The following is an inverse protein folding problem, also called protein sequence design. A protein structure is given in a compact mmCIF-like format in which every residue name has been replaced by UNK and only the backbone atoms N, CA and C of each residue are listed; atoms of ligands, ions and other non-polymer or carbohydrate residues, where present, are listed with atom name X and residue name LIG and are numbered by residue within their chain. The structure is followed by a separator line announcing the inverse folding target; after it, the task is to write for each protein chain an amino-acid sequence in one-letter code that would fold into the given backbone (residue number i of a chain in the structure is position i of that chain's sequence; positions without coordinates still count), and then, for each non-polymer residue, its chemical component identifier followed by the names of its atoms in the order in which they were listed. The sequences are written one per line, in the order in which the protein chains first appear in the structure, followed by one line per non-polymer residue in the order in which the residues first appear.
data_IF_395773762991
#
_entry.id   IF_395773762991
#
_cell.length_a   1.000
_cell.length_b   1.000
_cell.length_c   1.000
_cell.angle_alpha   90.00
_cell.angle_beta   90.00
_cell.angle_gamma   90.00
#
_symmetry.space_group_name_H-M   'P 1'
#
loop_
_entity.id
_entity.type
_entity.pdbx_description
1 polymer ?
#
# COMPACT_ATOMS: atom_id res chain seq x y z
N UNK A 1 -9.14 -13.63 -9.23
CA UNK A 1 -8.44 -13.35 -7.99
C UNK A 1 -9.22 -13.70 -6.91
N UNK A 2 -8.58 -14.29 -5.84
CA UNK A 2 -8.76 -14.73 -4.24
C UNK A 2 -8.24 -13.42 -3.83
N UNK A 3 -8.60 -12.76 -3.16
CA UNK A 3 -7.80 -11.43 -1.73
C UNK A 3 -7.96 -12.12 -0.53
N UNK A 4 -6.91 -12.54 0.16
CA UNK A 4 -7.11 -12.95 1.90
C UNK A 4 -6.72 -12.07 2.16
N UNK A 5 -8.10 -11.53 3.47
CA UNK A 5 -7.94 -10.51 4.09
C UNK A 5 -8.62 -9.86 4.90
N UNK A 6 -8.31 -8.95 5.61
CA UNK A 6 -9.10 -8.77 7.15
C UNK A 6 -9.61 -7.44 7.75
N UNK A 7 -11.11 -7.19 7.69
CA UNK A 7 -11.31 -5.73 7.85
C UNK A 7 -10.45 -5.15 8.86
N UNK A 8 -11.26 -3.98 8.52
CA UNK A 8 -10.11 -2.84 9.34
C UNK A 8 -8.54 -3.04 10.20
N UNK A 9 -7.84 -3.33 8.56
CA UNK A 9 -6.41 -4.03 8.52
C UNK A 9 -5.93 -3.28 7.61
N UNK A 10 -4.63 -3.10 7.34
CA UNK A 10 -3.84 -2.72 6.08
C UNK A 10 -3.99 -3.67 4.84
N UNK A 11 -5.11 -4.83 5.04
CA UNK A 11 -5.28 -5.10 4.04
C UNK A 11 -6.41 -4.80 3.22
N UNK A 12 -7.22 -3.45 3.57
CA UNK A 12 -7.89 -2.82 2.96
C UNK A 12 -7.24 -1.82 1.89
N UNK A 13 -5.74 -1.83 1.64
CA UNK A 13 -4.80 -0.97 1.12
C UNK A 13 -4.87 -2.13 -0.40
N UNK A 14 -5.10 -3.50 -0.51
CA UNK A 14 -5.33 -4.47 -1.51
C UNK A 14 -6.98 -4.32 -1.82
N UNK A 15 -7.66 -4.13 -1.00
CA UNK A 15 -9.20 -3.72 -1.27
C UNK A 15 -9.16 -2.87 -2.56
N UNK A 16 -8.27 -1.77 -2.20
CA UNK A 16 -8.53 -0.23 -2.98
C UNK A 16 -8.05 -0.70 -3.90
N UNK A 17 -6.76 -1.25 -4.49
CA UNK A 17 -6.30 -1.84 -5.71
C UNK A 17 -7.19 -2.36 -6.69
N UNK A 18 -8.09 -3.63 -6.00
CA UNK A 18 -9.26 -4.35 -6.85
C UNK A 18 -10.26 -3.55 -7.16
N UNK A 19 -10.15 -2.31 -6.10
CA UNK A 19 -11.77 -1.24 -6.81
C UNK A 19 -11.25 -0.31 -8.02
N UNK A 20 -9.79 0.06 -7.45
CA UNK A 20 -9.74 0.67 -9.12
C UNK A 20 -8.94 -0.12 -10.20
N UNK A 21 -8.55 -1.22 -9.71
CA UNK A 21 -8.50 -2.13 -11.46
C UNK A 21 -9.73 -2.90 -11.65
N UNK A 22 -11.07 -2.62 -11.06
CA UNK A 22 -12.24 -2.73 -11.83
C UNK A 22 -12.50 -3.92 -12.31
N UNK A 23 -11.85 -4.83 -11.20
CA UNK A 23 -11.81 -6.37 -11.75
C UNK A 23 -12.75 -7.16 -10.95
N UNK A 24 -12.87 -8.11 -10.92
CA UNK A 24 -14.02 -8.81 -10.29
C UNK A 24 -13.26 -10.14 -9.67
N UNK A 25 -13.06 -9.61 -8.23
CA UNK A 25 -12.39 -10.87 -7.10
C UNK A 25 -13.01 -11.48 -6.19
N UNK A 26 -12.76 -12.38 -5.29
CA UNK A 26 -13.93 -12.96 -4.20
C UNK A 26 -12.59 -12.66 -2.92
N UNK A 27 -13.29 -12.28 -2.00
CA UNK A 27 -12.66 -11.75 -0.91
C UNK A 27 -12.76 -13.29 0.02
N UNK A 28 -11.96 -13.39 0.80
CA UNK A 28 -11.59 -14.28 1.59
C UNK A 28 -11.07 -14.16 3.28
N UNK A 29 -12.32 -14.14 4.19
CA UNK A 29 -11.46 -13.12 5.37
C UNK A 29 -10.41 -14.00 5.74
N UNK A 30 -9.75 -13.67 6.44
CA UNK A 30 -8.34 -14.35 7.50
C UNK A 30 -8.73 -13.10 9.13
N UNK A 31 -9.54 -13.95 9.81
CA UNK A 31 -9.52 -13.15 10.43
C UNK A 31 -8.38 -13.03 11.87
N UNK A 32 -7.37 -11.81 11.54
CA UNK A 32 -6.50 -11.81 12.71
C UNK A 32 -6.48 -11.91 13.57
N UNK A 33 -7.62 -11.74 14.13
CA UNK A 33 -8.05 -11.02 15.67
C UNK A 33 -7.70 -12.35 16.50
N UNK A 34 -8.43 -13.45 15.93
CA UNK A 34 -8.77 -14.27 16.44
C UNK A 34 -7.52 -15.95 16.54
N UNK A 35 -6.53 -15.38 15.46
CA UNK A 35 -5.55 -16.07 15.19
C UNK A 35 -5.37 -17.39 14.07
N UNK A 36 -6.54 -16.94 13.28
CA UNK A 36 -7.26 -17.69 11.95
C UNK A 36 -6.66 -17.78 11.00
N UNK A 37 -5.04 -16.78 11.00
CA UNK A 37 -3.78 -16.88 10.10
C UNK A 37 -2.82 -18.00 10.27
N UNK A 38 -2.95 -18.42 11.04
CA UNK A 38 -2.41 -19.40 12.18
C UNK A 38 -2.42 -20.94 12.05
N UNK A 39 -3.21 -21.17 10.59
CA UNK A 39 -3.42 -22.37 10.13
C UNK A 39 -2.81 -22.94 8.92
N UNK A 40 -2.29 -24.04 9.10
CA UNK A 40 -1.42 -25.02 7.64
C UNK A 40 -1.89 -24.43 6.59
N UNK A 41 -3.42 -24.09 6.29
CA UNK A 41 -4.09 -24.09 5.08
C UNK A 41 -3.53 -22.38 4.58
N UNK A 42 -3.44 -21.11 5.37
CA UNK A 42 -3.38 -20.30 5.05
C UNK A 42 -1.14 -20.18 4.81
N UNK A 43 -1.09 -20.69 6.27
CA UNK A 43 0.26 -20.69 5.87
C UNK A 43 0.86 -21.45 4.54
N UNK A 44 0.48 -22.32 3.55
CA UNK A 44 0.61 -22.71 2.61
C UNK A 44 0.84 -21.40 1.99
N UNK A 45 -0.13 -20.34 1.51
CA UNK A 45 -0.50 -19.34 0.83
C UNK A 45 0.72 -18.35 1.12
N UNK A 46 0.67 -18.01 2.24
CA UNK A 46 1.88 -16.85 3.20
C UNK A 46 2.40 -17.50 3.83
N UNK A 47 3.73 -17.27 4.03
CA UNK A 47 4.44 -18.72 5.17
C UNK A 47 4.81 -17.30 6.15
N UNK A 48 4.52 -15.91 6.12
CA UNK A 48 4.54 -15.41 6.85
C UNK A 48 3.48 -14.37 7.86
N UNK A 49 2.41 -15.42 7.62
CA UNK A 49 1.20 -15.66 8.25
C UNK A 49 0.01 -13.68 7.91
N UNK A 50 0.23 -13.12 7.17
CA UNK A 50 0.35 -11.85 7.13
C UNK A 50 -1.00 -11.66 5.85
N UNK A 51 -2.32 -10.90 6.77
CA UNK A 51 -2.74 -10.27 5.43
C UNK A 51 -2.23 -9.04 4.87
N UNK A 52 -2.54 -8.83 3.65
CA UNK A 52 -3.14 -9.90 2.58
C UNK A 52 -2.16 -10.10 2.03
N UNK A 53 -2.56 -11.29 0.82
CA UNK A 53 -2.33 -12.02 -0.35
C UNK A 53 -3.43 -12.59 -1.04
N UNK A 54 -2.69 -12.69 -2.29
CA UNK A 54 -3.66 -13.12 -3.35
C UNK A 54 -3.24 -14.52 -4.00
N UNK A 55 -3.81 -14.66 -4.37
CA UNK A 55 -4.68 -16.22 -5.36
C UNK A 55 -4.89 -15.83 -6.45
N UNK A 56 -4.05 -15.99 -7.89
CA UNK A 56 -5.05 -15.89 -9.41
C UNK A 56 -4.25 -17.15 -9.79
N UNK A 57 -4.94 -17.89 -9.98
CA UNK A 57 -4.68 -19.16 -10.96
C UNK A 57 -3.80 -20.10 -9.85
N UNK A 58 -2.74 -20.22 -11.16
CA UNK A 58 -1.00 -20.85 -9.92
C UNK A 58 -0.16 -19.88 -9.19
N UNK A 59 -0.42 -18.69 -9.46
CA UNK A 59 -0.09 -17.57 -8.95
C UNK A 59 -0.60 -17.51 -7.65
N UNK A 60 0.56 -17.17 -6.81
CA UNK A 60 0.14 -17.07 -5.30
C UNK A 60 1.33 -15.58 -4.78
N UNK A 61 0.71 -14.42 -4.72
CA UNK A 61 1.70 -13.06 -4.19
C UNK A 61 0.91 -12.43 -2.57
N UNK A 62 2.04 -12.19 -1.83
CA UNK A 62 2.07 -11.78 -0.92
C UNK A 62 3.10 -10.50 -0.93
N UNK A 63 3.05 -9.81 0.36
CA UNK A 63 3.09 -8.16 -0.06
C UNK A 63 2.33 -7.40 -0.54
N UNK A 64 2.10 -6.14 0.23
CA UNK A 64 1.00 -5.18 -0.86
C UNK A 64 1.59 -4.44 -1.89
N UNK A 65 2.73 -4.45 -1.61
CA UNK A 65 3.63 -3.35 -3.29
C UNK A 65 3.88 -4.42 -4.06
N UNK A 66 3.89 -5.84 -3.88
CA UNK A 66 4.19 -6.71 -5.32
C UNK A 66 2.60 -7.07 -5.85
N UNK A 67 1.27 -6.97 -4.57
CA UNK A 67 0.70 -7.09 -5.20
C UNK A 67 -0.14 -6.21 -5.94
N UNK A 68 0.30 -4.82 -5.54
CA UNK A 68 0.38 -3.76 -6.56
C UNK A 68 0.71 -3.96 -7.90
N UNK A 69 1.74 -4.47 -7.59
CA UNK A 69 2.30 -4.38 -9.05
C UNK A 69 1.99 -5.44 -10.09
N UNK A 70 1.43 -6.64 -9.40
CA UNK A 70 0.99 -7.89 -10.35
C UNK A 70 -0.68 -7.52 -10.70
N UNK A 71 -1.18 -7.21 -10.03
CA UNK A 71 -2.71 -6.76 -10.50
C UNK A 71 -2.43 -5.61 -11.43
N UNK A 72 -1.43 -4.92 -11.58
CA UNK A 72 -1.09 -3.44 -12.44
C UNK A 72 -0.89 -4.11 -13.49
N UNK A 73 0.13 -5.02 -13.66
CA UNK A 73 0.51 -6.10 -14.80
C UNK A 73 -0.29 -6.82 -15.58
N UNK A 74 -1.25 -7.70 -14.58
CA UNK A 74 -2.23 -8.65 -15.04
C UNK A 74 -3.50 -7.50 -15.74
N UNK A 75 -3.94 -6.36 -15.69
CA UNK A 75 -5.05 -5.78 -15.98
C UNK A 75 -4.20 -4.19 -16.74
N UNK A 76 -3.66 -4.47 -17.72
CA UNK A 76 -2.87 -2.83 -17.85
C UNK A 76 -3.93 -1.99 -18.82
N UNK A 77 -5.21 -1.99 -18.98
CA UNK A 77 -6.26 -1.11 -19.03
C UNK A 77 -6.70 -0.59 -17.87
N UNK A 78 -6.19 -0.67 -17.16
CA UNK A 78 -6.92 -0.53 -15.84
C UNK A 78 -5.60 1.00 -15.72
N UNK A 79 -4.72 0.96 -16.40
CA UNK A 79 -4.13 1.93 -16.43
C UNK A 79 -3.02 2.47 -14.91
N UNK A 80 -2.66 1.66 -14.27
CA UNK A 80 -2.20 1.20 -12.77
C UNK A 80 -0.82 1.45 -13.18
N UNK A 81 0.26 1.21 -13.78
CA UNK A 81 1.48 1.17 -13.78
C UNK A 81 1.83 1.93 -15.40
N UNK A 82 2.76 2.25 -15.56
CA UNK A 82 3.35 2.57 -17.37
C UNK A 82 3.54 1.13 -17.29
N UNK A 83 3.36 0.79 -18.40
CA UNK A 83 3.95 -0.12 -19.53
C UNK A 83 5.47 -1.08 -19.42
N UNK A 84 5.41 -2.05 -19.45
CA UNK A 84 6.80 -2.87 -19.56
C UNK A 84 7.67 -2.51 -20.56
N UNK A 85 9.22 -1.95 -20.11
CA UNK A 85 9.61 -0.94 -21.21
C UNK A 85 9.12 0.41 -20.93
N UNK A 86 8.48 0.91 -20.41
CA UNK A 86 8.42 2.63 -20.32
C UNK A 86 9.34 3.10 -19.35
N UNK A 87 10.19 4.15 -19.35
CA UNK A 87 11.03 4.66 -18.75
C UNK A 87 10.48 5.16 -17.64
N UNK A 88 9.64 5.40 -17.40
CA UNK A 88 8.76 5.54 -15.78
C UNK A 88 8.45 4.46 -15.10
N UNK A 89 8.38 3.81 -15.93
CA UNK A 89 8.74 2.11 -14.96
C UNK A 89 9.80 2.03 -13.59
N UNK A 90 10.89 2.52 -13.87
CA UNK A 90 11.59 2.70 -12.94
C UNK A 90 11.07 3.28 -11.87
N UNK A 91 10.23 4.24 -11.74
CA UNK A 91 10.25 5.37 -10.82
C UNK A 91 9.11 4.57 -9.97
N UNK A 92 7.81 4.21 -10.68
CA UNK A 92 7.23 3.51 -10.52
C UNK A 92 7.60 2.47 -9.10
N UNK A 93 8.45 1.40 -9.94
CA UNK A 93 9.05 0.37 -9.17
C UNK A 93 9.17 1.12 -7.66
N UNK A 94 10.74 1.85 -8.19
CA UNK A 94 11.03 2.62 -6.88
C UNK A 94 9.74 2.89 -5.23
N UNK A 95 9.06 3.32 -6.07
CA UNK A 95 7.87 3.96 -5.09
C UNK A 95 7.15 2.64 -4.14
N UNK A 96 6.81 1.89 -5.21
CA UNK A 96 6.52 0.43 -4.42
C UNK A 96 7.05 -0.12 -3.56
N UNK A 97 8.28 -0.18 -3.83
CA UNK A 97 9.26 -0.89 -3.25
C UNK A 97 9.91 0.09 -1.75
N UNK A 98 10.08 1.52 -1.36
CA UNK A 98 10.32 2.74 -0.88
C UNK A 98 8.71 2.37 0.17
N UNK A 99 7.57 2.77 -0.26
CA UNK A 99 6.49 2.22 0.54
C UNK A 99 7.10 1.10 1.82
N UNK A 100 7.40 -0.22 1.12
CA UNK A 100 7.89 -0.92 2.42
C UNK A 100 9.19 -0.89 3.20
N UNK A 101 10.16 -0.35 2.13
CA UNK A 101 11.34 -0.19 2.91
C UNK A 101 11.94 0.90 3.75
N UNK A 102 11.31 1.87 3.22
CA UNK A 102 11.29 3.10 3.90
C UNK A 102 10.87 4.44 4.76
N UNK A 103 8.94 3.88 4.00
CA UNK A 103 8.38 4.46 4.92
C UNK A 103 7.70 3.49 6.02
N UNK A 104 7.35 2.28 6.00
CA UNK A 104 6.98 1.84 6.70
C UNK A 104 7.67 1.33 8.16
N UNK A 105 9.06 1.49 7.82
CA UNK A 105 9.94 1.21 8.48
C UNK A 105 10.16 2.44 9.71
N UNK A 106 10.34 3.35 8.97
CA UNK A 106 10.42 4.94 9.85
C UNK A 106 9.07 4.94 10.92
N UNK A 107 7.70 4.77 9.97
CA UNK A 107 6.71 4.91 10.73
C UNK A 107 6.87 3.98 12.22
N UNK A 108 7.03 2.86 12.25
CA UNK A 108 6.94 1.96 12.87
C UNK A 108 8.23 2.37 14.17
N UNK A 109 9.24 2.50 13.58
CA UNK A 109 10.26 3.45 14.52
C UNK A 109 9.84 4.37 15.26
N UNK A 110 8.80 5.11 14.51
CA UNK A 110 8.31 6.32 15.31
C UNK A 110 7.04 6.02 16.66
N UNK A 111 6.30 5.13 16.02
CA UNK A 111 5.15 4.41 16.89
C UNK A 111 5.58 3.21 17.68
N UNK A 112 6.86 2.94 17.41
CA UNK A 112 7.46 1.94 19.02
C UNK A 112 8.91 2.53 19.47
N UNK A 113 9.10 3.68 19.48
CA UNK A 113 9.76 4.92 19.75
C UNK A 113 11.04 4.06 19.94
N UNK A 114 11.28 3.42 18.70
CA UNK A 114 12.98 2.54 18.80
C UNK A 114 14.07 3.40 18.19
N UNK A 115 15.13 3.33 19.13
CA UNK A 115 16.39 4.06 19.02
C UNK A 115 17.23 3.25 18.19
N UNK A 116 17.12 3.95 17.10
CA UNK A 116 17.78 3.36 15.87
C UNK A 116 18.95 4.30 15.20
N UNK A 117 19.96 4.34 15.34
CA UNK A 117 20.83 5.42 14.14
C UNK A 117 20.80 5.13 12.87
N UNK A 118 20.28 6.37 12.25
CA UNK A 118 20.22 6.75 10.87
C UNK A 118 21.24 6.12 9.90
N UNK A 119 22.72 6.06 10.60
CA UNK A 119 23.44 5.48 9.89
C UNK A 119 23.34 3.36 9.41
N UNK A 120 22.94 3.12 10.62
CA UNK A 120 22.93 1.41 10.60
C UNK A 120 21.22 1.26 9.98
N UNK A 121 20.14 2.32 10.22
CA UNK A 121 18.92 2.19 9.28
C UNK A 121 18.77 2.15 7.96
N UNK A 122 18.20 1.20 7.03
CA UNK A 122 18.31 0.58 6.01
C UNK A 122 17.35 2.27 5.41
N UNK A 123 16.49 2.74 6.20
CA UNK A 123 15.53 4.15 5.59
C UNK A 123 16.46 5.21 5.98
N UNK A 124 16.89 5.43 6.61
CA UNK A 124 17.85 6.27 7.22
C UNK A 124 17.22 7.41 8.07
N UNK A 125 16.35 8.43 8.02
CA UNK A 125 15.56 8.94 9.43
C UNK A 125 13.97 8.89 8.57
N UNK A 126 13.24 8.89 9.31
CA UNK A 126 12.10 9.00 9.47
C UNK A 126 11.98 10.79 8.89
N UNK A 127 12.64 11.78 9.36
CA UNK A 127 12.55 13.26 8.66
C UNK A 127 13.07 13.21 6.82
N UNK A 128 14.20 12.31 6.77
CA UNK A 128 15.02 12.22 5.08
C UNK A 128 13.52 11.10 4.46
N UNK A 129 13.09 10.38 5.31
CA UNK A 129 11.84 10.10 4.46
C UNK A 129 10.62 10.88 4.02
N UNK A 130 10.44 11.74 5.18
CA UNK A 130 8.84 12.43 5.02
C UNK A 130 9.30 13.80 3.75
N UNK A 131 11.16 13.94 3.82
CA UNK A 131 11.33 15.31 3.47
C UNK A 131 11.67 14.73 1.46
N UNK A 132 11.85 12.98 1.34
CA UNK A 132 11.55 12.01 -0.01
C UNK A 132 10.58 12.57 -0.55
N UNK A 133 9.46 12.30 0.80
CA UNK A 133 8.28 12.15 -0.02
C UNK A 133 7.50 13.42 -0.57
N UNK A 134 7.37 14.17 0.17
CA UNK A 134 7.21 15.57 0.32
C UNK A 134 7.85 16.44 -1.51
N UNK A 135 9.09 16.07 -1.81
CA UNK A 135 9.70 16.73 -2.22
C UNK A 135 9.20 16.19 -3.90
N UNK A 136 8.95 14.61 -4.12
CA UNK A 136 7.75 13.99 -4.94
C UNK A 136 6.46 14.59 -5.05
N UNK A 137 5.59 15.23 -4.20
CA UNK A 137 4.07 15.64 -4.33
C UNK A 137 4.48 16.96 -4.29
N UNK A 138 5.69 17.86 -4.63
CA UNK A 138 5.69 19.00 -5.12
C UNK A 138 5.95 18.91 -6.52
N UNK A 139 6.29 18.04 -6.62
CA UNK A 139 6.30 17.77 -8.33
C UNK A 139 4.95 17.82 -9.25
N UNK A 140 3.77 16.99 -8.60
CA UNK A 140 2.58 16.85 -9.32
C UNK A 140 1.52 16.34 -8.50
N UNK A 141 0.17 15.43 -9.10
CA UNK A 141 -0.51 15.54 -7.92
C UNK A 141 -0.70 14.05 -7.28
N UNK A 142 0.38 13.19 -8.16
CA UNK A 142 0.72 11.83 -8.21
C UNK A 142 2.23 11.51 -8.32
N UNK A 143 2.74 10.15 -7.54
CA UNK A 143 4.36 10.10 -7.42
C UNK A 143 4.33 10.32 -8.46
N UNK A 144 3.38 9.69 -9.85
CA UNK A 144 4.43 10.22 -11.32
C UNK A 144 4.25 10.90 -11.99
N UNK A 145 3.71 12.36 -11.50
CA UNK A 145 3.49 13.44 -11.79
C UNK A 145 1.92 13.69 -11.64
N UNK A 146 1.22 13.87 -13.08
CA UNK A 146 -0.44 13.81 -13.25
C UNK A 146 -1.10 12.73 -12.85
N UNK A 147 -0.28 11.56 -13.34
CA UNK A 147 -0.42 10.24 -13.39
C UNK A 147 -1.15 8.83 -11.81
N UNK A 148 -1.95 9.34 -11.78
CA UNK A 148 -2.49 8.41 -11.00
C UNK A 148 -1.65 6.59 -10.91
N UNK A 149 -1.41 6.07 -9.66
CA UNK A 149 -0.99 4.50 -10.35
C UNK A 149 -1.04 3.74 -9.22
N UNK A 150 -0.77 2.49 -8.77
CA UNK A 150 -0.68 1.77 -7.79
C UNK A 150 0.55 2.15 -7.43
N UNK A 151 1.60 2.82 -7.37
CA UNK A 151 2.45 3.65 -6.22
C UNK A 151 1.25 4.11 -5.17
N UNK A 152 0.80 5.24 -5.44
CA UNK A 152 -0.04 5.87 -5.34
C UNK A 152 -1.16 5.22 -4.55
N UNK A 153 -1.49 4.16 -4.51
CA UNK A 153 -2.17 3.25 -3.69
C UNK A 153 -1.53 2.71 -2.09
N UNK A 154 -0.22 2.43 -2.72
CA UNK A 154 0.61 2.18 -1.47
C UNK A 154 1.19 3.08 -0.76
N UNK A 155 1.70 4.26 -1.24
CA UNK A 155 2.04 5.31 -0.51
C UNK A 155 0.65 5.77 0.24
N UNK A 156 -0.33 6.28 -0.42
CA UNK A 156 -1.12 6.82 -0.08
C UNK A 156 -2.08 5.82 1.09
N UNK A 157 -2.21 4.94 0.67
CA UNK A 157 -2.97 3.94 1.82
C UNK A 157 -1.71 4.33 3.46
N UNK A 158 -0.63 3.97 3.05
CA UNK A 158 0.47 3.70 4.32
C UNK A 158 0.09 5.23 5.25
N UNK A 159 0.73 6.22 4.33
CA UNK A 159 0.31 7.35 4.84
C UNK A 159 -0.95 7.83 5.45
N UNK A 160 -2.04 7.77 5.26
CA UNK A 160 -3.37 7.66 5.50
C UNK A 160 -3.51 6.88 6.85
N UNK A 161 -3.21 6.07 7.07
CA UNK A 161 -3.09 4.95 8.07
C UNK A 161 -2.06 5.98 9.28
N UNK A 162 -0.86 6.31 8.78
CA UNK A 162 0.17 6.71 9.74
C UNK A 162 -0.55 8.15 10.49
N UNK A 163 -1.16 9.29 9.41
CA UNK A 163 -1.11 10.42 10.06
C UNK A 163 -2.27 10.67 9.62
N UNK A 164 -3.37 10.23 9.49
CA UNK A 164 -5.16 10.84 9.84
C UNK A 164 -5.28 9.50 11.11
N UNK A 165 -5.39 8.69 11.06
CA UNK A 165 -5.73 7.39 12.15
C UNK A 165 -4.71 7.56 13.20
N UNK A 166 -3.29 7.73 13.17
CA UNK A 166 -2.35 7.73 14.48
C UNK A 166 -1.73 8.78 14.82
N UNK A 167 -1.61 9.80 13.98
CA UNK A 167 -0.79 11.13 14.03
C UNK A 167 0.25 10.95 14.48
N UNK A 168 1.24 10.02 13.60
CA UNK A 168 2.31 9.40 13.37
C UNK A 168 3.40 10.75 12.34
N UNK A 169 3.07 11.12 11.57
CA UNK A 169 3.34 12.12 10.38
C UNK A 169 3.14 13.19 10.75
N UNK A 170 4.89 14.21 11.02
CA UNK A 170 4.49 15.66 10.90
C UNK A 170 3.16 16.13 9.69
N UNK A 171 2.34 16.96 10.17
CA UNK A 171 1.62 17.59 9.24
C UNK A 171 2.22 18.44 8.04
N UNK A 172 2.38 18.01 7.26
CA UNK A 172 2.65 18.88 5.83
C UNK A 172 1.64 19.35 4.78
N UNK A 173 1.81 20.67 3.99
CA UNK A 173 0.48 20.86 3.36
C UNK A 173 0.30 19.69 1.68
N UNK A 174 1.69 19.80 1.55
CA UNK A 174 1.54 18.41 0.27
C UNK A 174 0.73 17.28 1.07
N UNK A 175 1.32 16.88 1.94
CA UNK A 175 0.89 15.35 2.58
C UNK A 175 -0.67 15.58 2.76
N UNK A 176 -0.99 16.68 3.04
CA UNK A 176 -2.91 16.76 3.11
C UNK A 176 -3.74 16.66 2.03
N UNK A 177 -2.59 17.67 1.14
CA UNK A 177 -3.47 17.95 -0.47
C UNK A 177 -3.40 16.26 -1.02
N UNK A 178 -2.35 15.83 -0.97
CA UNK A 178 -2.14 14.54 -1.90
C UNK A 178 -3.34 12.78 -1.11
N UNK A 179 -3.64 13.62 0.05
CA UNK A 179 -4.16 12.14 1.04
C UNK A 179 -5.84 12.57 0.67
N UNK A 180 -6.23 13.77 0.74
CA UNK A 180 -7.40 14.43 -0.16
C UNK A 180 -7.87 14.15 -1.00
N UNK A 181 -6.63 14.08 -1.86
CA UNK A 181 -7.14 13.79 -3.35
C UNK A 181 -7.25 12.24 -3.23
N UNK A 182 -6.21 11.27 -2.81
CA UNK A 182 -6.67 9.82 -2.22
C UNK A 182 -7.92 9.77 -1.74
N UNK A 183 -8.81 10.18 -0.94
CA UNK A 183 -9.97 9.93 0.02
C UNK A 183 -11.04 10.93 -1.09
N UNK A 184 -10.76 11.50 -1.94
CA UNK A 184 -11.77 11.88 -2.49
C UNK A 184 -12.37 10.69 -4.04
N UNK A 185 -11.02 9.72 -3.98
CA UNK A 185 -11.23 8.33 -5.00
C UNK A 185 -12.48 7.98 -4.70
N UNK A 186 -13.44 7.36 -6.25
CA UNK A 186 -14.54 6.22 -5.29
C UNK A 186 -14.29 5.42 -4.95
N UNK A 187 -12.77 4.46 -5.13
CA UNK A 187 -12.55 3.05 -5.18
C UNK A 187 -11.91 3.49 -3.74
N UNK A 188 -11.51 4.35 -3.37
CA UNK A 188 -11.02 4.20 -1.87
C UNK A 188 -12.69 4.26 -0.86
N UNK A 189 -13.07 4.93 -1.17
CA UNK A 189 -14.63 4.73 -0.22
C UNK A 189 -14.98 3.67 -0.26
N UNK A 190 -15.20 3.20 -1.85
CA UNK A 190 -16.29 1.57 -2.04
C UNK A 190 -15.09 0.66 -0.91
N UNK A 191 -13.58 0.96 -1.01
CA UNK A 191 -12.86 -0.17 -0.04
C UNK A 191 -13.04 -0.29 1.13
N UNK A 192 -12.76 1.23 1.50
CA UNK A 192 -13.48 1.63 3.38
C UNK A 192 -14.83 1.25 3.65
N UNK A 193 -15.54 1.79 2.66
CA UNK A 193 -17.15 1.20 3.29
C UNK A 193 -17.42 -0.65 3.03
N UNK A 194 -16.72 -1.66 2.26
CA UNK A 194 -16.52 -2.84 2.63
C UNK A 194 -15.40 -2.72 3.78
N UNK A 195 -14.71 -2.56 4.07
CA UNK A 195 -13.95 -2.77 5.23
C UNK A 195 -14.69 -2.43 6.66
N UNK A 196 -15.44 -1.32 6.55
CA UNK A 196 -16.22 -1.32 7.87
C UNK A 196 -17.71 -1.61 8.13
N UNK A 197 -18.22 -2.41 6.84
CA UNK A 197 -19.41 -3.41 7.20
C UNK A 197 -19.18 -4.72 7.57
N UNK A 198 -17.99 -5.41 8.13
CA UNK A 198 -17.72 -6.68 8.39
C UNK A 198 -16.97 -6.20 9.90
#
# INVERSE_FOLDING_TARGET
MKLYWCPQSRATTAVWLMEEAGVAYERVLIDIRTGAQAVDAYRAINPMMKVPALVDGEAVVAETGAICAYVADRVPEAGLAPAIGDPARGRYLQYLVFASSCIEPAIAQIFTKMEIPSGSAGWGSAERVFNVLEGELQKGDWILGDRFSAADIVIGAGLRFAARQFKLVPERPAFTAYLDRCEARPALQRALAISEAN
#
